data_IF_376214962815
#
_entry.id   IF_376214962815
#
_cell.length_a   1.000
_cell.length_b   1.000
_cell.length_c   1.000
_cell.angle_alpha   90.00
_cell.angle_beta   90.00
_cell.angle_gamma   90.00
#
_symmetry.space_group_name_H-M   'P 1'
#
loop_
_entity.id
_entity.type
_entity.pdbx_description
1 polymer ?
#
# COMPACT_ATOMS: atom_id res chain seq x y z
N UNK A 1 27.07 5.87 5.60
CA UNK A 1 25.72 7.20 5.40
C UNK A 1 24.50 7.03 4.86
N UNK A 2 23.69 6.41 5.72
CA UNK A 2 22.38 5.85 5.53
C UNK A 2 22.00 7.25 5.12
N UNK A 3 21.38 7.75 3.69
CA UNK A 3 20.52 9.07 3.73
C UNK A 3 19.40 8.89 5.17
N UNK A 4 19.42 10.38 5.68
CA UNK A 4 18.65 10.59 6.90
C UNK A 4 16.91 10.30 6.05
N UNK A 5 16.40 10.09 6.89
CA UNK A 5 14.68 10.20 6.89
C UNK A 5 14.29 11.50 6.23
N UNK A 6 14.82 12.78 6.64
CA UNK A 6 14.47 13.66 6.09
C UNK A 6 14.51 14.11 4.60
N UNK A 7 15.77 12.97 3.98
CA UNK A 7 16.16 13.29 2.57
C UNK A 7 15.48 12.53 1.96
N UNK A 8 14.66 11.36 2.25
CA UNK A 8 14.09 9.90 1.70
C UNK A 8 12.14 10.72 1.60
N UNK A 9 12.16 11.59 2.80
CA UNK A 9 10.73 12.44 2.51
C UNK A 9 10.49 12.84 1.25
N UNK A 10 12.17 14.06 1.15
CA UNK A 10 11.96 15.03 -0.36
C UNK A 10 12.39 14.34 -1.55
N UNK A 11 13.04 13.28 -1.43
CA UNK A 11 12.36 12.54 -2.65
C UNK A 11 11.45 12.07 -3.14
N UNK A 12 10.67 11.49 -1.91
CA UNK A 12 8.83 10.99 -2.27
C UNK A 12 8.10 12.35 -2.85
N UNK A 13 8.73 13.71 -1.98
CA UNK A 13 7.71 14.54 -2.77
C UNK A 13 8.17 15.09 -4.12
N UNK A 14 9.40 15.06 -4.36
CA UNK A 14 9.81 15.18 -5.44
C UNK A 14 9.29 14.13 -6.77
N UNK A 15 9.09 12.90 -6.52
CA UNK A 15 8.44 12.06 -6.85
C UNK A 15 6.91 12.29 -7.32
N UNK A 16 6.27 12.52 -6.07
CA UNK A 16 4.78 12.90 -5.84
C UNK A 16 4.02 14.37 -7.02
N UNK A 17 5.57 15.00 -7.20
CA UNK A 17 5.17 15.97 -7.66
C UNK A 17 5.05 15.45 -9.27
N UNK A 18 6.02 14.67 -9.66
CA UNK A 18 6.07 14.69 -11.32
C UNK A 18 4.99 13.33 -11.44
N UNK A 19 4.42 12.74 -10.60
CA UNK A 19 3.44 11.58 -10.70
C UNK A 19 2.35 11.75 -10.36
N UNK A 20 2.07 13.24 -9.87
CA UNK A 20 0.67 13.82 -9.18
C UNK A 20 0.10 12.66 -8.28
N UNK A 21 -0.45 13.88 -7.06
CA UNK A 21 -0.56 12.87 -5.50
C UNK A 21 -1.69 12.31 -6.24
N UNK A 22 -2.54 12.44 -7.02
CA UNK A 22 -3.70 12.04 -7.51
C UNK A 22 -3.56 10.19 -7.57
N UNK A 23 -2.26 9.83 -8.50
CA UNK A 23 -2.39 8.46 -8.80
C UNK A 23 -1.74 7.97 -8.05
N UNK A 24 -1.38 8.10 -6.70
CA UNK A 24 -0.50 7.17 -5.93
C UNK A 24 -1.58 6.36 -5.10
N UNK A 25 -2.72 6.87 -4.42
CA UNK A 25 -3.70 6.31 -4.12
C UNK A 25 -4.66 4.67 -5.19
N UNK A 26 -4.63 5.51 -6.41
CA UNK A 26 -5.40 4.58 -7.44
C UNK A 26 -4.22 3.40 -7.73
N UNK A 27 -2.85 3.59 -7.48
CA UNK A 27 -2.20 2.20 -7.55
C UNK A 27 -1.80 1.37 -6.42
N UNK A 28 -1.74 2.39 -5.27
CA UNK A 28 -1.58 1.57 -3.85
C UNK A 28 -2.70 0.78 -3.70
N UNK A 29 -4.18 1.22 -4.07
CA UNK A 29 -5.08 0.23 -3.99
C UNK A 29 -4.92 -1.07 -4.79
N UNK A 30 -4.55 -1.03 -6.20
CA UNK A 30 -4.44 -2.42 -6.90
C UNK A 30 -3.48 -3.25 -6.46
N UNK A 31 -2.23 -2.51 -5.63
CA UNK A 31 -1.29 -2.95 -5.38
C UNK A 31 -1.50 -3.79 -4.46
N UNK A 32 -1.83 -2.92 -2.95
CA UNK A 32 -2.76 -3.99 -2.04
C UNK A 32 -4.12 -5.07 -2.22
N UNK A 33 -4.75 -4.79 -2.89
CA UNK A 33 -5.53 -5.65 -3.62
C UNK A 33 -4.85 -6.92 -3.93
N UNK A 34 -3.74 -7.03 -5.13
CA UNK A 34 -2.88 -7.96 -5.33
C UNK A 34 -2.02 -8.47 -4.49
N UNK A 35 -1.76 -8.07 -3.49
CA UNK A 35 -0.77 -8.21 -2.27
C UNK A 35 -2.14 -9.09 -1.28
N UNK A 36 -2.87 -8.54 -1.12
CA UNK A 36 -3.89 -9.52 -0.38
C UNK A 36 -4.41 -10.62 -1.28
N UNK A 37 -4.65 -10.95 -2.30
CA UNK A 37 -4.97 -12.06 -3.29
C UNK A 37 -3.88 -12.98 -2.84
N UNK A 38 -2.90 -12.46 -3.27
CA UNK A 38 -1.69 -13.08 -3.29
C UNK A 38 -1.46 -14.07 -1.97
N UNK A 39 -1.75 -13.31 -0.76
CA UNK A 39 -1.57 -13.70 0.63
C UNK A 39 -2.75 -14.63 0.84
N UNK A 40 -3.82 -14.14 -0.10
CA UNK A 40 -4.97 -15.25 0.46
C UNK A 40 -5.00 -16.59 -0.41
N UNK A 41 -4.58 -16.59 -1.43
CA UNK A 41 -3.89 -17.72 -2.42
C UNK A 41 -3.49 -18.52 -1.38
N UNK A 42 -2.10 -18.02 -1.39
CA UNK A 42 -0.56 -19.07 -0.68
C UNK A 42 -1.48 -19.34 1.13
N UNK A 43 -2.33 -18.44 1.39
CA UNK A 43 -2.97 -19.02 2.74
C UNK A 43 -4.02 -19.81 3.39
N UNK A 44 -4.42 -20.31 1.92
CA UNK A 44 -5.96 -21.34 1.70
C UNK A 44 -5.54 -22.48 1.80
N UNK A 45 -4.03 -23.21 1.93
CA UNK A 45 -3.58 -24.12 2.54
C UNK A 45 -3.79 -24.13 3.87
N UNK A 46 -3.98 -23.28 4.51
CA UNK A 46 -3.66 -22.86 6.27
C UNK A 46 -4.80 -21.95 6.27
N UNK A 47 -6.01 -22.14 6.85
CA UNK A 47 -6.93 -21.58 7.78
C UNK A 47 -7.68 -20.79 7.31
N UNK A 48 -9.28 -20.24 7.03
CA UNK A 48 -9.81 -19.31 6.99
C UNK A 48 -10.04 -18.40 8.14
N UNK A 49 -9.23 -17.15 7.51
CA UNK A 49 -9.30 -16.05 8.36
C UNK A 49 -9.42 -14.98 7.49
N UNK A 50 -11.01 -14.71 7.64
CA UNK A 50 -11.63 -13.62 7.70
C UNK A 50 -10.66 -12.12 7.77
N UNK A 51 -10.54 -11.49 6.71
CA UNK A 51 -10.22 -9.76 7.23
C UNK A 51 -11.74 -9.09 6.44
N UNK A 52 -12.54 -8.80 6.69
CA UNK A 52 -13.31 -8.00 6.55
C UNK A 52 -13.79 -7.07 7.87
N UNK A 53 -12.87 -6.05 8.04
CA UNK A 53 -13.33 -5.14 8.91
C UNK A 53 -12.34 -3.96 8.78
N UNK A 54 -13.40 -3.25 7.77
CA UNK A 54 -13.05 -1.05 8.33
C UNK A 54 -13.81 -0.21 7.40
N UNK A 55 -15.12 -0.75 7.48
CA UNK A 55 -16.12 0.56 6.95
C UNK A 55 -16.57 0.46 8.46
N UNK A 56 -16.02 1.58 9.06
CA UNK A 56 -16.14 2.72 10.71
C UNK A 56 -16.42 3.84 10.23
N UNK A 57 -17.08 4.34 9.33
CA UNK A 57 -17.58 5.59 9.28
C UNK A 57 -18.68 5.74 9.99
N UNK A 58 -18.19 6.48 11.34
CA UNK A 58 -19.53 7.25 11.60
C UNK A 58 -19.00 8.73 11.51
#
# INVERSE_FOLDING_TARGET
>A
MAPGPLQIILIIVLVLLIFGAGRVPGIMENVAKGIKSFKKGMSDDDTPSDTTKSDKDE
#
